data_IF_065520973332
#
_entry.id   IF_065520973332
#
_cell.length_a   1.000
_cell.length_b   1.000
_cell.length_c   1.000
_cell.angle_alpha   90.00
_cell.angle_beta   90.00
_cell.angle_gamma   90.00
#
_symmetry.space_group_name_H-M   'P 1'
#
loop_
_entity.id
_entity.type
_entity.pdbx_description
1 polymer ?
#
# COMPACT_ATOMS: atom_id res chain seq x y z
N UNK A 1 -52.34 32.17 29.57
CA UNK A 1 -53.63 30.48 29.79
C UNK A 1 -53.06 29.93 28.26
N UNK A 2 -52.45 28.46 28.24
CA UNK A 2 -52.94 27.86 27.32
C UNK A 2 -52.78 27.76 25.73
N UNK A 3 -51.73 27.57 24.81
CA UNK A 3 -51.29 26.01 23.97
C UNK A 3 -52.50 26.28 23.26
N UNK A 4 -51.45 26.13 21.67
CA UNK A 4 -51.90 25.08 20.58
C UNK A 4 -51.02 25.53 19.14
N UNK A 5 -50.01 25.41 18.78
CA UNK A 5 -49.72 24.37 18.12
C UNK A 5 -50.39 24.21 16.47
N UNK A 6 -49.71 24.45 15.43
CA UNK A 6 -50.07 23.86 14.07
C UNK A 6 -48.81 24.15 13.32
N UNK A 7 -47.61 23.07 12.80
CA UNK A 7 -46.73 23.07 11.91
C UNK A 7 -47.57 23.38 10.75
N UNK A 8 -46.84 22.70 9.23
CA UNK A 8 -46.72 22.65 7.68
C UNK A 8 -46.00 23.73 7.55
N UNK A 9 -44.51 23.33 6.80
CA UNK A 9 -43.76 22.29 5.81
C UNK A 9 -44.32 23.38 4.01
N UNK A 10 -43.31 23.91 3.62
CA UNK A 10 -43.07 24.00 2.38
C UNK A 10 -41.59 24.13 2.18
N UNK A 11 -40.87 23.42 1.84
CA UNK A 11 -39.29 23.18 1.35
C UNK A 11 -39.53 23.73 -0.20
N UNK A 12 -38.90 24.86 -1.09
CA UNK A 12 -38.41 24.69 -2.10
C UNK A 12 -37.27 24.90 -2.28
N UNK A 13 -35.93 24.12 -2.13
CA UNK A 13 -34.74 24.39 -2.21
C UNK A 13 -34.37 24.21 -3.76
N UNK A 14 -34.03 25.40 -4.58
CA UNK A 14 -33.76 25.42 -6.34
C UNK A 14 -32.21 24.52 -6.00
N UNK A 15 -32.04 23.77 -6.75
CA UNK A 15 -30.82 23.22 -6.99
C UNK A 15 -29.59 24.38 -7.61
N UNK A 16 -28.33 24.57 -7.74
CA UNK A 16 -26.98 24.93 -7.68
C UNK A 16 -26.51 23.42 -8.22
N UNK A 17 -26.34 23.07 -8.86
CA UNK A 17 -24.93 21.88 -9.16
C UNK A 17 -23.79 22.70 -9.80
N UNK A 18 -23.34 23.25 -8.72
CA UNK A 18 -21.50 23.51 -9.39
C UNK A 18 -20.46 22.46 -9.61
N UNK A 19 -20.42 22.06 -10.80
CA UNK A 19 -19.28 21.09 -11.73
C UNK A 19 -18.06 21.61 -10.91
N UNK A 20 -17.18 21.01 -9.96
CA UNK A 20 -15.81 21.22 -9.71
C UNK A 20 -15.08 19.48 -9.72
N UNK A 21 -14.00 19.54 -10.90
CA UNK A 21 -13.51 18.15 -11.15
C UNK A 21 -12.55 18.31 -10.31
N UNK A 22 -11.81 17.30 -9.74
CA UNK A 22 -10.43 17.22 -9.04
C UNK A 22 -10.46 17.34 -7.53
N UNK A 23 -11.18 16.58 -6.89
CA UNK A 23 -10.51 16.00 -5.81
C UNK A 23 -9.92 14.72 -5.57
N UNK A 24 -8.35 14.85 -5.86
CA UNK A 24 -7.84 13.55 -5.36
C UNK A 24 -7.85 13.27 -3.85
N UNK A 25 -9.18 12.76 -3.75
CA UNK A 25 -9.35 11.69 -2.21
C UNK A 25 -7.49 11.29 -2.09
N UNK A 26 -6.81 11.79 -1.23
CA UNK A 26 -6.06 11.13 -0.65
C UNK A 26 -6.64 10.20 0.72
N UNK A 27 -7.10 9.45 0.56
CA UNK A 27 -7.12 7.70 1.18
C UNK A 27 -5.57 7.98 2.10
N UNK A 28 -5.88 8.59 3.01
CA UNK A 28 -4.94 8.58 4.50
C UNK A 28 -5.21 7.01 4.47
N UNK A 29 -4.85 5.56 4.65
CA UNK A 29 -4.88 4.85 5.55
C UNK A 29 -3.94 4.86 6.44
N UNK A 30 -4.98 5.33 7.16
CA UNK A 30 -4.54 4.86 8.90
C UNK A 30 -3.91 3.50 8.42
N UNK A 31 -2.61 3.61 9.22
CA UNK A 31 -1.95 2.30 10.00
C UNK A 31 -3.00 1.48 10.90
N UNK A 32 -3.93 1.10 10.77
CA UNK A 32 -4.61 0.17 11.49
C UNK A 32 -3.61 -1.50 12.07
N UNK A 33 -3.12 -0.82 13.25
CA UNK A 33 -1.89 -1.77 13.43
C UNK A 33 -0.84 -1.23 14.67
N UNK A 34 -1.49 -0.54 15.79
CA UNK A 34 -0.94 -0.47 16.83
C UNK A 34 -2.21 -0.32 18.10
N UNK A 35 -1.99 -1.81 18.67
CA UNK A 35 -2.37 -2.06 20.16
C UNK A 35 -2.20 -0.40 20.68
N UNK A 36 -3.64 0.10 21.25
CA UNK A 36 -3.25 1.69 21.47
C UNK A 36 -2.70 1.52 22.45
N UNK A 37 -0.91 1.49 22.87
CA UNK A 37 -0.02 1.83 23.75
C UNK A 37 -0.12 3.16 24.03
N UNK A 38 -1.25 3.37 25.16
CA UNK A 38 -1.55 4.27 26.22
C UNK A 38 0.29 5.18 26.63
N UNK A 39 0.72 5.49 25.55
CA UNK A 39 2.01 6.28 25.39
C UNK A 39 2.36 7.33 26.86
N UNK A 40 1.17 7.61 27.57
CA UNK A 40 1.14 8.92 28.66
C UNK A 40 1.35 7.50 30.02
N UNK A 41 1.43 6.35 29.95
CA UNK A 41 1.78 5.44 30.73
C UNK A 41 3.09 4.99 30.78
N UNK A 42 3.77 5.41 29.73
CA UNK A 42 5.14 4.97 29.78
C UNK A 42 5.99 5.79 29.94
N UNK A 43 7.30 5.66 30.63
CA UNK A 43 8.20 6.80 31.12
C UNK A 43 9.21 6.40 30.12
N UNK A 44 10.06 7.99 29.74
CA UNK A 44 10.88 7.81 28.49
C UNK A 44 11.74 6.98 28.50
N UNK A 45 12.56 6.73 29.73
CA UNK A 45 13.34 5.56 29.86
C UNK A 45 12.66 4.17 29.16
N UNK A 46 11.59 3.71 29.32
CA UNK A 46 10.77 2.98 29.20
C UNK A 46 10.65 2.85 27.43
N UNK A 47 10.54 3.98 26.52
CA UNK A 47 9.91 4.05 25.61
C UNK A 47 11.52 3.95 24.77
N UNK A 48 12.64 4.36 25.56
CA UNK A 48 13.70 4.17 24.64
C UNK A 48 14.03 2.92 24.70
N UNK A 49 14.17 2.13 26.55
CA UNK A 49 14.22 0.75 26.05
C UNK A 49 13.65 -0.28 25.11
N UNK A 50 12.31 -0.03 24.89
CA UNK A 50 11.34 -0.82 24.03
C UNK A 50 12.20 -0.22 22.49
N UNK A 51 12.35 1.28 22.29
CA UNK A 51 12.65 1.61 20.57
C UNK A 51 13.67 0.41 20.70
N UNK A 52 15.31 0.27 21.56
CA UNK A 52 16.05 -0.65 21.03
C UNK A 52 16.15 -2.12 21.07
N UNK A 53 14.85 -2.32 21.97
CA UNK A 53 14.19 -3.68 21.49
C UNK A 53 13.87 -4.29 20.47
N UNK A 54 12.82 -3.13 19.79
CA UNK A 54 12.37 -3.36 18.63
C UNK A 54 12.91 -3.06 17.41
N UNK A 55 14.31 -2.37 17.40
CA UNK A 55 15.52 -2.37 16.03
C UNK A 55 15.97 -3.76 16.48
N UNK A 56 16.78 -3.91 17.53
CA UNK A 56 17.69 -5.02 17.33
C UNK A 56 16.74 -6.46 17.05
N UNK A 57 15.47 -6.78 17.29
CA UNK A 57 14.35 -7.44 16.56
C UNK A 57 13.84 -7.57 15.13
N UNK A 58 14.01 -5.84 14.84
CA UNK A 58 14.25 -5.70 13.36
C UNK A 58 15.23 -6.52 12.68
N UNK A 59 16.55 -6.10 13.22
CA UNK A 59 17.92 -6.79 12.63
C UNK A 59 18.10 -8.18 12.59
N UNK A 60 17.70 -8.59 13.53
CA UNK A 60 17.58 -10.49 13.91
C UNK A 60 16.34 -10.75 12.34
N UNK A 61 15.94 -10.40 12.51
CA UNK A 61 14.75 -10.92 11.78
C UNK A 61 15.34 -10.40 10.28
N UNK A 62 15.88 -9.57 9.61
CA UNK A 62 16.75 -9.22 8.76
C UNK A 62 17.47 -10.40 8.68
N UNK A 63 18.50 -10.36 9.04
CA UNK A 63 19.56 -11.66 9.03
C UNK A 63 18.97 -12.56 8.77
N UNK A 64 17.87 -13.13 9.75
CA UNK A 64 17.22 -14.69 9.62
C UNK A 64 16.81 -14.83 7.62
N UNK A 65 16.05 -13.33 7.24
CA UNK A 65 15.51 -13.29 6.41
C UNK A 65 16.79 -13.95 4.84
N UNK A 66 17.73 -12.95 4.82
CA UNK A 66 19.12 -13.55 4.43
C UNK A 66 19.09 -15.31 4.09
N UNK A 67 19.51 -16.12 5.25
CA UNK A 67 19.42 -17.83 5.43
C UNK A 67 18.22 -18.30 4.61
N UNK A 68 16.71 -17.82 4.59
CA UNK A 68 15.87 -18.05 3.65
C UNK A 68 16.15 -17.65 2.22
N UNK A 69 16.55 -16.29 1.72
CA UNK A 69 16.82 -16.21 0.72
C UNK A 69 18.43 -17.33 0.01
N UNK A 70 19.23 -17.54 0.80
CA UNK A 70 20.11 -18.53 0.49
C UNK A 70 19.65 -19.89 -0.04
N UNK A 71 18.55 -20.06 0.92
CA UNK A 71 18.16 -21.85 0.63
C UNK A 71 16.91 -21.66 -0.62
N UNK A 72 16.53 -20.15 -1.12
CA UNK A 72 15.48 -20.19 -2.14
C UNK A 72 16.47 -20.43 -3.64
N UNK A 73 17.73 -19.27 -3.09
CA UNK A 73 18.54 -20.00 -4.05
C UNK A 73 18.73 -20.79 -4.43
N UNK A 74 19.49 -21.97 -3.37
CA UNK A 74 19.93 -23.19 -3.38
C UNK A 74 19.00 -24.50 -4.24
N UNK A 75 17.92 -24.01 -3.79
CA UNK A 75 16.57 -24.42 -4.06
C UNK A 75 16.40 -24.18 -5.83
N UNK A 76 17.05 -23.43 -6.32
CA UNK A 76 16.47 -22.77 -7.62
C UNK A 76 15.11 -22.33 -7.60
N UNK A 77 14.55 -21.95 -6.81
CA UNK A 77 12.92 -21.05 -6.82
C UNK A 77 13.42 -19.37 -6.85
N UNK A 78 13.09 -19.60 -8.57
CA UNK A 78 13.51 -18.15 -9.05
C UNK A 78 11.94 -17.21 -8.34
N UNK A 79 10.91 -17.63 -8.22
CA UNK A 79 9.94 -17.22 -7.59
C UNK A 79 9.64 -16.63 -6.01
N UNK A 80 10.42 -17.27 -5.35
CA UNK A 80 10.77 -17.12 -3.88
C UNK A 80 11.77 -16.72 -3.62
N UNK A 81 12.88 -16.64 -5.04
CA UNK A 81 13.86 -15.68 -4.56
C UNK A 81 13.69 -13.94 -5.17
N UNK A 82 13.09 -14.11 -5.67
CA UNK A 82 12.42 -12.73 -6.28
C UNK A 82 11.86 -12.06 -5.30
N UNK A 83 10.64 -12.68 -4.74
CA UNK A 83 9.79 -12.19 -3.72
C UNK A 83 10.26 -12.00 -2.71
N UNK A 84 11.17 -13.36 -1.99
CA UNK A 84 12.34 -12.70 -0.68
C UNK A 84 13.62 -11.36 -0.96
N UNK A 85 14.06 -11.17 -2.37
CA UNK A 85 14.99 -9.84 -2.40
C UNK A 85 13.63 -8.66 -1.98
N UNK A 86 12.63 -8.58 -2.59
CA UNK A 86 11.92 -7.35 -2.72
C UNK A 86 11.69 -6.81 -1.12
N UNK A 87 11.19 -8.10 -0.38
CA UNK A 87 10.94 -7.85 1.34
C UNK A 87 12.58 -7.58 1.37
N UNK A 88 13.25 -8.08 1.51
CA UNK A 88 14.61 -7.49 2.18
C UNK A 88 15.12 -6.42 1.89
N UNK A 89 14.90 -6.05 0.90
CA UNK A 89 15.17 -4.77 0.17
C UNK A 89 14.62 -3.84 1.30
N UNK A 90 12.91 -3.84 1.43
CA UNK A 90 11.99 -2.86 2.08
C UNK A 90 12.36 -3.10 3.61
N UNK A 91 12.76 -4.52 3.89
CA UNK A 91 12.93 -4.54 5.70
C UNK A 91 14.48 -4.09 5.94
N UNK A 92 15.17 -3.46 5.10
CA UNK A 92 16.65 -3.42 4.97
C UNK A 92 16.38 -1.61 5.24
N UNK A 93 15.53 -0.62 4.38
CA UNK A 93 14.84 0.65 4.54
C UNK A 93 14.88 0.99 5.55
N UNK A 94 13.86 -0.14 6.12
CA UNK A 94 13.23 0.14 7.76
C UNK A 94 13.95 0.10 8.94
N UNK A 95 14.72 -0.66 8.65
CA UNK A 95 16.02 -1.15 9.80
C UNK A 95 16.83 -0.16 10.05
N UNK A 96 17.83 0.48 8.76
CA UNK A 96 18.44 2.14 8.91
C UNK A 96 17.41 3.12 9.07
N UNK A 97 16.29 3.30 8.58
CA UNK A 97 15.29 4.46 9.02
C UNK A 97 15.54 4.31 10.81
N UNK A 98 15.21 3.22 10.95
CA UNK A 98 14.78 3.32 12.55
C UNK A 98 16.02 3.07 13.76
N UNK A 99 17.12 2.75 13.41
CA UNK A 99 18.40 3.18 13.57
C UNK A 99 18.64 4.90 14.06
N UNK A 100 18.05 5.51 12.78
CA UNK A 100 18.12 6.69 12.76
C UNK A 100 17.36 7.64 13.63
N UNK A 101 16.28 7.09 13.62
CA UNK A 101 14.99 7.21 14.32
C UNK A 101 15.47 7.18 15.76
N UNK A 102 15.98 5.87 16.14
CA UNK A 102 16.53 5.81 17.87
C UNK A 102 17.46 6.35 18.32
N UNK A 103 18.45 7.00 17.36
CA UNK A 103 19.81 7.73 17.81
C UNK A 103 19.22 9.35 18.22
N UNK A 104 18.31 9.61 17.34
CA UNK A 104 17.18 11.32 17.58
C UNK A 104 15.95 10.59 18.82
N UNK A 105 15.66 9.91 19.03
CA UNK A 105 15.01 9.39 20.11
C UNK A 105 15.98 9.50 21.83
N UNK A 106 17.25 8.70 21.36
CA UNK A 106 17.97 9.26 22.60
C UNK A 106 18.32 10.31 22.79
N UNK A 107 18.57 11.07 21.83
CA UNK A 107 19.05 12.62 21.82
C UNK A 107 17.95 13.32 22.68
N UNK A 108 16.68 13.38 22.01
CA UNK A 108 15.21 14.04 22.63
C UNK A 108 14.94 13.60 23.71
N UNK A 109 15.18 12.16 24.34
CA UNK A 109 14.90 11.79 25.70
C UNK A 109 16.07 12.58 26.66
N UNK A 110 17.00 12.45 26.01
CA UNK A 110 18.81 13.74 27.11
C UNK A 110 18.36 15.21 27.23
N UNK A 111 17.25 15.53 26.17
CA UNK A 111 16.96 17.07 26.33
C UNK A 111 15.40 17.10 26.96
N UNK A 112 15.05 15.88 27.14
CA UNK A 112 13.73 15.82 28.52
C UNK A 112 12.76 15.81 27.49
N UNK A 113 12.68 16.26 26.47
CA UNK A 113 10.93 16.27 25.52
C UNK A 113 10.53 15.54 24.55
N UNK A 114 9.42 15.07 26.46
CA UNK A 114 8.41 13.83 25.88
C UNK A 114 8.12 13.92 24.99
N UNK A 115 7.58 14.85 23.99
CA UNK A 115 6.60 14.75 23.36
C UNK A 115 7.35 13.71 22.03
N UNK A 116 8.46 14.84 21.61
CA UNK A 116 9.24 14.43 20.67
C UNK A 116 9.70 13.37 20.75
N UNK A 117 10.19 12.42 21.88
CA UNK A 117 10.49 11.13 22.30
C UNK A 117 9.11 10.61 21.66
N UNK A 118 7.61 10.29 22.13
CA UNK A 118 6.69 10.06 21.86
C UNK A 118 6.56 9.39 20.46
N UNK A 119 6.99 10.52 19.32
CA UNK A 119 6.86 10.67 17.94
C UNK A 119 7.71 10.04 17.37
N UNK A 120 9.08 10.09 18.15
CA UNK A 120 9.85 8.89 17.35
C UNK A 120 9.65 7.14 17.68
N UNK A 121 9.19 7.37 18.97
CA UNK A 121 8.82 5.83 19.65
C UNK A 121 7.80 5.21 18.54
N UNK A 122 6.73 6.01 18.23
CA UNK A 122 5.37 6.11 17.31
C UNK A 122 6.27 5.65 15.94
N UNK A 123 6.87 6.11 15.63
CA UNK A 123 7.91 6.20 14.21
C UNK A 123 8.29 4.30 14.15
N UNK A 124 9.38 4.25 15.32
CA UNK A 124 10.05 3.14 15.13
C UNK A 124 8.99 2.06 15.68
N UNK A 125 8.03 2.01 16.36
CA UNK A 125 6.74 0.96 16.52
C UNK A 125 6.08 0.67 15.05
N UNK A 126 5.73 1.51 14.47
CA UNK A 126 5.59 1.14 12.85
C UNK A 126 6.25 0.32 12.10
N UNK A 127 7.55 1.02 12.14
CA UNK A 127 8.82 0.18 11.59
C UNK A 127 8.76 -0.62 11.72
N UNK A 128 8.55 -1.13 13.23
CA UNK A 128 8.69 -2.58 13.74
C UNK A 128 7.81 -3.48 12.84
N UNK A 129 6.57 -2.71 13.48
CA UNK A 129 5.21 -3.85 12.85
C UNK A 129 5.00 -4.16 11.36
N UNK A 130 5.69 -3.00 10.42
CA UNK A 130 5.80 -3.63 9.06
C UNK A 130 7.15 -4.08 8.63
N UNK A 131 8.35 -4.57 9.47
CA UNK A 131 9.12 -5.53 9.38
C UNK A 131 8.65 -6.95 9.75
N UNK A 132 8.06 -7.11 10.72
CA UNK A 132 7.14 -8.14 10.92
C UNK A 132 6.20 -8.67 9.99
N UNK A 133 5.51 -7.86 9.25
CA UNK A 133 4.89 -8.14 8.08
C UNK A 133 5.22 -8.68 7.29
N UNK A 134 6.57 -8.02 6.90
CA UNK A 134 7.69 -8.52 5.58
C UNK A 134 8.38 -9.56 6.05
N UNK A 135 8.95 -9.85 7.19
CA UNK A 135 8.96 -10.77 7.66
C UNK A 135 8.10 -11.93 7.52
N UNK A 136 7.23 -12.02 7.92
CA UNK A 136 6.11 -13.13 7.30
C UNK A 136 5.86 -13.50 5.86
N UNK A 137 5.90 -12.25 5.05
CA UNK A 137 5.93 -12.52 3.62
C UNK A 137 6.59 -13.27 2.92
N UNK A 138 8.33 -13.23 3.83
CA UNK A 138 9.45 -14.06 3.47
C UNK A 138 8.93 -15.44 3.67
N UNK A 139 8.41 -15.39 5.03
CA UNK A 139 8.58 -17.09 5.29
C UNK A 139 7.18 -17.92 4.44
N UNK A 140 6.02 -16.68 3.84
CA UNK A 140 5.39 -18.11 3.30
C UNK A 140 5.51 -17.11 2.10
N UNK A 141 6.53 -16.96 1.42
CA UNK A 141 7.02 -17.02 -0.55
C UNK A 141 8.02 -18.65 -0.56
N UNK A 142 6.55 -19.17 -0.74
CA UNK A 142 7.11 -20.87 -1.89
C UNK A 142 6.58 -20.65 -2.95
N UNK A 143 8.09 -20.94 -3.75
CA UNK A 143 7.94 -21.01 -5.34
C UNK A 143 6.61 -22.01 -5.21
N UNK A 144 5.23 -21.86 -5.86
CA UNK A 144 4.97 -22.69 -6.50
C UNK A 144 5.43 -23.05 -7.81
N UNK A 145 6.08 -24.27 -7.96
CA UNK A 145 6.44 -24.63 -9.54
C UNK A 145 5.12 -24.32 -10.27
N UNK A 146 5.41 -23.18 -10.80
CA UNK A 146 4.51 -23.61 -12.17
C UNK A 146 5.32 -23.93 -12.86
N UNK A 147 5.36 -25.39 -13.04
CA UNK A 147 5.25 -26.43 -14.79
C UNK A 147 4.92 -25.42 -15.84
N UNK A 148 4.88 -24.87 -15.98
CA UNK A 148 5.12 -24.05 -17.44
C UNK A 148 4.93 -24.88 -18.75
N UNK A 149 5.24 -26.24 -18.27
CA UNK A 149 4.61 -27.28 -19.42
C UNK A 149 3.45 -27.39 -19.54
N UNK A 150 2.81 -26.21 -19.93
CA UNK A 150 1.79 -25.77 -20.97
C UNK A 150 1.91 -26.36 -22.01
N UNK A 151 2.07 -27.47 -22.43
CA UNK A 151 1.37 -28.42 -23.58
C UNK A 151 0.19 -27.96 -24.00
N UNK A 152 0.28 -27.08 -24.99
CA UNK A 152 -0.76 -26.00 -25.70
C UNK A 152 -2.02 -26.60 -25.58
N UNK A 153 -2.95 -26.59 -24.60
CA UNK A 153 -4.24 -27.10 -24.49
C UNK A 153 -5.30 -26.31 -25.62
N UNK A 154 -5.17 -26.52 -26.38
CA UNK A 154 -6.24 -25.94 -27.30
C UNK A 154 -7.55 -26.37 -27.43
N UNK A 155 -8.17 -25.78 -26.70
CA UNK A 155 -9.23 -26.01 -26.01
C UNK A 155 -10.22 -25.42 -27.47
N UNK A 156 -10.17 -26.60 -28.36
CA UNK A 156 -11.74 -26.11 -29.44
C UNK A 156 -12.78 -26.23 -29.34
N UNK A 157 -13.53 -25.26 -28.86
CA UNK A 157 -14.75 -25.34 -28.40
C UNK A 157 -15.24 -25.59 -30.10
N UNK A 158 -15.92 -26.64 -30.10
CA UNK A 158 -17.17 -27.12 -30.89
C UNK A 158 -18.56 -26.71 -30.86
N UNK A 159 -18.88 -25.20 -31.46
CA UNK A 159 -20.33 -25.11 -31.08
C UNK A 159 -20.98 -25.45 -32.64
N UNK A 160 -21.83 -26.60 -31.67
CA UNK A 160 -23.45 -26.74 -32.64
C UNK A 160 -24.58 -26.19 -32.47
N UNK A 161 -24.46 -25.23 -33.47
CA UNK A 161 -25.64 -23.97 -32.94
C UNK A 161 -25.51 -23.25 -34.62
N UNK A 162 -26.51 -23.20 -35.57
CA UNK A 162 -26.88 -22.17 -35.94
C UNK A 162 -26.94 -20.34 -35.49
N UNK A 163 -26.47 -19.41 -35.33
CA UNK A 163 -25.82 -18.06 -34.69
C UNK A 163 -27.39 -18.05 -34.79
N UNK A 164 -27.98 -16.92 -34.08
CA UNK A 164 -29.53 -16.56 -34.20
C UNK A 164 -29.05 -15.05 -35.41
N UNK A 165 -29.53 -15.10 -36.61
CA UNK A 165 -29.60 -13.96 -37.58
C UNK A 165 -30.89 -13.15 -36.79
N UNK A 166 -30.28 -11.72 -35.78
CA UNK A 166 -30.98 -10.82 -35.79
C UNK A 166 -30.91 -10.32 -37.18
N UNK A 167 -32.27 -10.05 -38.15
CA UNK A 167 -32.19 -9.32 -38.92
C UNK A 167 -32.35 -7.53 -38.21
N UNK A 168 -31.31 -6.83 -39.00
CA UNK A 168 -31.33 -5.37 -38.78
C UNK A 168 -30.34 -5.08 -37.34
N UNK A 169 -29.18 -5.11 -38.24
CA UNK A 169 -27.80 -4.50 -37.44
C UNK A 169 -27.79 -3.01 -38.16
N UNK A 170 -28.11 -1.86 -37.62
CA UNK A 170 -28.14 -0.64 -38.28
C UNK A 170 -26.02 -0.32 -38.40
N UNK A 171 -25.40 -0.71 -39.73
CA UNK A 171 -24.10 -0.37 -39.85
C UNK A 171 -23.97 1.29 -39.48
N UNK A 172 -23.85 1.38 -37.92
CA UNK A 172 -23.12 2.69 -37.58
C UNK A 172 -22.10 2.39 -37.23
N UNK A 173 -21.15 2.20 -37.97
CA UNK A 173 -19.78 1.96 -37.40
C UNK A 173 -19.63 3.43 -38.31
N UNK A 174 -19.84 3.83 -37.46
CA UNK A 174 -18.84 5.58 -37.96
C UNK A 174 -17.62 5.62 -37.56
N UNK A 175 -16.55 5.69 -37.98
CA UNK A 175 -15.63 5.62 -38.21
C UNK A 175 -15.07 7.08 -37.59
N UNK A 176 -14.20 6.80 -36.27
CA UNK A 176 -13.98 8.05 -35.67
C UNK A 176 -13.36 9.45 -36.42
N UNK A 177 -13.73 10.40 -36.45
CA UNK A 177 -13.21 11.13 -37.60
C UNK A 177 -11.31 11.38 -37.25
N UNK A 178 -11.08 11.32 -38.00
CA UNK A 178 -9.35 11.70 -37.91
C UNK A 178 -9.13 12.25 -36.80
N UNK A 179 -8.21 12.02 -36.26
CA UNK A 179 -7.17 12.73 -35.37
C UNK A 179 -6.52 13.82 -35.66
N UNK A 180 -6.40 15.08 -35.18
CA UNK A 180 -5.64 15.92 -35.83
C UNK A 180 -4.47 16.01 -35.62
N UNK A 181 -3.66 16.44 -36.84
CA UNK A 181 -2.10 16.39 -36.64
C UNK A 181 -2.13 16.84 -35.43
N UNK A 182 -0.63 16.42 -34.91
CA UNK A 182 0.17 16.87 -33.82
C UNK A 182 0.70 18.53 -34.33
N UNK A 183 0.39 19.42 -32.91
CA UNK A 183 0.95 20.45 -33.55
C UNK A 183 2.40 20.94 -33.63
N UNK A 184 2.46 21.53 -34.61
CA UNK A 184 3.98 21.61 -35.44
C UNK A 184 4.97 22.26 -34.22
N UNK A 185 6.27 21.36 -33.51
CA UNK A 185 6.66 21.48 -32.49
C UNK A 185 7.43 23.36 -33.12
N UNK A 186 6.95 23.99 -32.39
CA UNK A 186 7.28 25.46 -31.52
C UNK A 186 8.89 25.34 -30.98
N UNK A 187 9.67 24.77 -31.44
CA UNK A 187 10.97 25.16 -30.80
C UNK A 187 12.08 25.55 -31.75
N UNK A 188 12.64 26.57 -31.05
CA UNK A 188 13.22 28.21 -31.70
C UNK A 188 14.99 27.21 -31.89
N UNK A 189 14.98 26.24 -31.78
CA UNK A 189 16.53 25.96 -31.91
C UNK A 189 16.50 25.36 -33.69
N UNK A 190 16.63 25.64 -34.54
CA UNK A 190 17.77 25.41 -35.79
C UNK A 190 18.63 26.31 -35.68
#
# INVERSE_FOLDING_TARGET
>A
MKLKRTSIALMVAVGLAVLAPGLFVSTSAQPSGTDDVDLAKLSIEEMVRRAKACVRGMEERLAESFKLLEESIAANDVSATTARNEAITAMKGLVRLSEQNLLTLQQRAAERDRKRVEHEYVKITIACAKVREFYAQIKSATGIPVDLDLGALERKLEYKGSLPVVPDFPSTFSLPPSVPDAPVHASPYF
#
